data_IF_481994297811
#
_entry.id   IF_481994297811
#
_cell.length_a   1.000
_cell.length_b   1.000
_cell.length_c   1.000
_cell.angle_alpha   90.00
_cell.angle_beta   90.00
_cell.angle_gamma   90.00
#
_symmetry.space_group_name_H-M   'P 1'
#
loop_
_entity.id
_entity.type
_entity.pdbx_description
1 polymer ?
#
# COMPACT_ATOMS: atom_id res chain seq x y z
N UNK A 1 -15.37 -16.47 0.75
CA UNK A 1 -14.92 -15.49 -0.30
C UNK A 1 -12.75 -16.09 0.03
N UNK A 2 -12.25 -16.17 -1.27
CA UNK A 2 -10.73 -15.68 -0.85
C UNK A 2 -10.34 -14.56 -0.11
N UNK A 3 -9.11 -15.07 0.74
CA UNK A 3 -8.45 -14.30 2.03
C UNK A 3 -7.06 -13.95 1.16
N UNK A 4 -6.52 -12.33 1.47
CA UNK A 4 -6.17 -11.62 0.70
C UNK A 4 -5.50 -11.35 2.18
N UNK A 5 -3.68 -10.92 1.46
CA UNK A 5 -3.52 -10.53 2.94
C UNK A 5 -1.87 -9.45 2.44
N UNK A 6 -2.25 -8.25 3.57
CA UNK A 6 -2.01 -7.24 3.03
C UNK A 6 -0.87 -6.58 4.46
N UNK A 7 0.45 -7.03 3.33
CA UNK A 7 1.74 -6.86 4.40
C UNK A 7 2.75 -5.34 3.59
N UNK A 8 2.69 -4.76 4.58
CA UNK A 8 3.39 -3.00 4.37
C UNK A 8 4.71 -3.16 4.44
N UNK A 9 5.56 -2.78 2.76
CA UNK A 9 6.78 -3.20 2.99
C UNK A 9 7.07 -1.40 3.30
N UNK A 10 8.21 -1.26 3.77
CA UNK A 10 8.59 0.13 4.35
C UNK A 10 10.29 -0.15 3.99
N UNK A 11 11.05 1.14 3.96
CA UNK A 11 12.60 0.69 3.30
C UNK A 11 13.22 -0.31 3.85
N UNK A 12 13.49 0.10 4.99
CA UNK A 12 14.11 -1.21 6.11
C UNK A 12 13.69 -2.58 6.06
N UNK A 13 12.08 -2.73 6.16
CA UNK A 13 11.49 -4.23 7.23
C UNK A 13 10.49 -4.40 5.58
N UNK A 14 9.41 -5.35 5.87
CA UNK A 14 8.55 -6.21 5.64
C UNK A 14 7.56 -6.14 7.07
N UNK A 15 6.27 -5.69 7.16
CA UNK A 15 5.09 -5.91 8.29
C UNK A 15 4.35 -6.63 7.94
N UNK A 16 4.32 -8.12 8.02
CA UNK A 16 3.27 -9.29 7.68
C UNK A 16 2.19 -9.00 8.36
N UNK A 17 1.26 -8.58 7.77
CA UNK A 17 -0.32 -9.51 8.15
C UNK A 17 -0.56 -10.62 7.50
N UNK A 18 -0.60 -11.46 9.48
CA UNK A 18 -0.74 -12.47 9.38
C UNK A 18 -2.85 -12.75 9.59
N UNK A 19 -3.28 -11.94 9.46
CA UNK A 19 -4.73 -11.67 9.58
C UNK A 19 -5.21 -12.12 8.11
N UNK A 20 -5.01 -10.95 7.57
CA UNK A 20 -5.57 -11.37 5.70
C UNK A 20 -7.43 -10.45 6.00
N UNK A 21 -7.70 -10.28 5.17
CA UNK A 21 -8.94 -10.10 5.15
C UNK A 21 -9.14 -10.50 3.56
N UNK A 22 -11.17 -10.64 3.73
CA UNK A 22 -11.68 -11.86 2.95
C UNK A 22 -11.85 -10.40 1.92
N UNK A 23 -12.19 -10.84 0.74
CA UNK A 23 -12.71 -9.96 -0.50
C UNK A 23 -13.19 -10.57 -1.75
N UNK A 24 -13.79 -10.24 -2.61
CA UNK A 24 -14.45 -11.29 -3.34
C UNK A 24 -13.30 -11.77 -4.86
N UNK A 25 -12.56 -10.60 -5.22
CA UNK A 25 -11.54 -10.78 -6.10
C UNK A 25 -10.26 -9.81 -5.74
N UNK A 26 -9.34 -10.44 -6.45
CA UNK A 26 -8.37 -9.70 -6.55
C UNK A 26 -8.10 -8.11 -6.78
N UNK A 27 -9.16 -7.62 -7.31
CA UNK A 27 -9.40 -5.86 -7.82
C UNK A 27 -9.90 -5.55 -6.84
N UNK A 28 -11.03 -6.18 -5.80
CA UNK A 28 -11.37 -5.46 -4.75
C UNK A 28 -9.79 -5.40 -3.61
N UNK A 29 -9.37 -6.28 -3.51
CA UNK A 29 -8.46 -6.49 -2.90
C UNK A 29 -7.20 -5.31 -3.24
N UNK A 30 -7.07 -4.78 -4.56
CA UNK A 30 -6.24 -4.17 -4.65
C UNK A 30 -6.72 -2.77 -4.60
N UNK A 31 -8.21 -2.60 -4.47
CA UNK A 31 -8.71 -1.56 -4.37
C UNK A 31 -8.95 -0.66 -3.48
N UNK A 32 -8.81 -1.99 -2.32
CA UNK A 32 -8.85 -1.67 -0.81
C UNK A 32 -7.23 -1.12 -0.39
N UNK A 33 -6.64 -1.85 -0.68
CA UNK A 33 -5.34 -1.85 -0.84
C UNK A 33 -4.44 0.07 -1.47
N UNK A 34 -5.52 0.35 -2.16
CA UNK A 34 -5.22 1.99 -2.80
C UNK A 34 -5.92 3.04 -1.36
N UNK A 35 -6.84 2.39 -1.05
CA UNK A 35 -7.69 3.39 -0.46
C UNK A 35 -7.04 3.02 1.58
N UNK A 36 -6.08 2.23 1.45
CA UNK A 36 -5.52 1.84 3.00
C UNK A 36 -4.28 3.20 2.43
N UNK A 37 -3.30 2.89 1.35
CA UNK A 37 -2.22 3.65 1.21
C UNK A 37 -2.62 5.11 1.24
N UNK A 38 -3.72 5.51 0.94
CA UNK A 38 -3.80 6.97 0.83
C UNK A 38 -4.61 7.48 1.76
N UNK A 39 -4.74 6.79 3.02
CA UNK A 39 -5.05 7.18 4.33
C UNK A 39 -3.26 6.73 5.09
N UNK A 40 -2.54 6.23 4.64
CA UNK A 40 -1.38 6.09 5.31
C UNK A 40 -0.67 7.72 4.54
N UNK A 41 -0.52 8.15 3.51
CA UNK A 41 0.07 9.07 2.91
C UNK A 41 -0.85 10.69 3.30
N UNK A 42 -1.80 10.41 3.66
CA UNK A 42 -2.43 11.50 3.63
C UNK A 42 -2.18 11.84 5.76
N UNK A 43 -2.15 10.89 6.58
CA UNK A 43 -1.53 10.85 7.52
C UNK A 43 -0.10 11.50 7.48
N UNK A 44 0.90 10.59 6.76
CA UNK A 44 1.92 11.86 6.61
C UNK A 44 2.75 12.59 6.54
N UNK A 45 1.61 13.26 5.20
CA UNK A 45 1.19 14.86 4.92
C UNK A 45 1.12 15.42 6.25
N UNK A 46 0.27 14.98 7.31
CA UNK A 46 -0.42 15.70 8.39
C UNK A 46 0.71 15.78 9.42
N UNK A 47 2.01 14.78 9.69
CA UNK A 47 2.54 14.74 10.92
C UNK A 47 3.85 15.18 10.41
N UNK A 48 4.10 15.03 8.96
CA UNK A 48 5.75 15.65 8.94
C UNK A 48 6.35 14.16 8.56
N UNK A 49 6.49 13.80 7.57
CA UNK A 49 6.44 12.26 7.27
C UNK A 49 8.38 11.65 8.29
N UNK A 50 8.00 10.69 8.60
CA UNK A 50 9.07 9.72 9.41
C UNK A 50 10.13 8.81 7.74
N UNK A 51 11.39 8.19 8.34
CA UNK A 51 11.83 7.69 7.65
C UNK A 51 11.42 6.25 7.49
N UNK A 52 10.37 5.63 8.03
CA UNK A 52 10.44 4.61 8.13
C UNK A 52 8.74 4.14 7.46
N UNK A 53 8.54 4.84 6.75
CA UNK A 53 7.01 4.54 6.45
C UNK A 53 6.56 3.74 5.68
N UNK A 54 5.71 3.13 5.41
CA UNK A 54 5.08 1.93 4.41
C UNK A 54 5.34 2.67 2.48
N UNK A 55 5.94 2.46 1.71
CA UNK A 55 6.24 2.63 0.55
C UNK A 55 5.03 2.27 -0.25
N UNK A 56 4.99 0.47 -0.03
CA UNK A 56 3.83 -0.18 -0.73
C UNK A 56 3.15 -1.45 0.44
N UNK A 57 2.56 -1.77 -0.42
CA UNK A 57 1.61 -3.05 0.46
C UNK A 57 1.58 -3.85 -1.14
N UNK A 58 2.00 -5.26 0.39
CA UNK A 58 2.24 -6.46 -0.92
C UNK A 58 0.80 -7.09 -0.37
N UNK A 59 0.36 -7.69 -1.77
CA UNK A 59 -0.48 -8.62 -1.48
C UNK A 59 -0.56 -9.98 -1.92
N UNK A 60 -0.51 -11.02 -0.79
CA UNK A 60 -0.87 -12.12 -0.88
C UNK A 60 -2.21 -12.91 -0.98
N UNK A 61 -1.73 -14.41 -1.34
CA UNK A 61 -2.89 -15.46 -0.83
C UNK A 61 -2.50 -16.14 0.27
N UNK A 62 -3.19 -17.15 0.62
CA UNK A 62 -3.06 -18.45 1.51
C UNK A 62 -2.25 -18.88 1.89
N UNK A 63 -1.54 -19.12 0.68
CA UNK A 63 -0.09 -20.31 0.85
C UNK A 63 1.00 -18.92 0.19
N UNK A 64 0.76 -17.67 0.66
CA UNK A 64 2.15 -16.80 0.64
C UNK A 64 2.58 -16.55 -0.97
N UNK A 65 1.78 -17.10 -1.74
CA UNK A 65 2.21 -16.35 -2.88
C UNK A 65 1.81 -14.79 -3.54
N UNK A 66 2.77 -13.88 -3.57
CA UNK A 66 2.61 -12.50 -3.90
C UNK A 66 1.91 -12.67 -5.30
N UNK A 67 0.71 -12.06 -5.02
CA UNK A 67 -0.61 -11.76 -6.39
C UNK A 67 -0.16 -10.01 -6.75
N UNK A 68 0.19 -9.08 -6.39
CA UNK A 68 0.29 -7.80 -6.35
C UNK A 68 1.27 -6.79 -5.13
N UNK A 69 1.50 -5.66 -5.84
CA UNK A 69 2.21 -5.20 -5.36
C UNK A 69 1.56 -3.60 -5.35
N UNK A 70 1.09 -2.93 -4.69
CA UNK A 70 0.70 -1.68 -4.68
C UNK A 70 1.53 -0.30 -4.02
N UNK A 71 2.11 0.20 -4.86
CA UNK A 71 2.91 1.21 -4.49
C UNK A 71 2.44 2.60 -3.99
N UNK A 72 2.78 3.79 -3.18
CA UNK A 72 2.31 4.77 -3.00
C UNK A 72 3.95 5.36 -3.25
N UNK A 73 3.86 6.35 -4.16
CA UNK A 73 4.77 7.80 -4.32
C UNK A 73 4.27 8.43 -3.75
N UNK A 74 5.28 8.84 -2.41
CA UNK A 74 5.83 9.82 -1.76
C UNK A 74 6.55 10.84 -2.72
N UNK A 75 5.70 11.78 -3.33
CA UNK A 75 6.41 12.95 -4.82
C UNK A 75 7.38 13.31 -3.51
N UNK A 76 8.63 13.93 -4.19
CA UNK A 76 9.16 14.58 -3.55
C UNK A 76 8.88 16.14 -3.07
N UNK A 77 8.87 16.23 -1.43
CA UNK A 77 8.95 17.34 -0.84
C UNK A 77 9.44 18.47 -1.75
N UNK A 78 8.04 18.98 -2.54
CA UNK A 78 8.47 20.22 -3.07
C UNK A 78 7.18 21.34 -2.47
N UNK A 79 7.91 22.39 -2.18
CA UNK A 79 7.92 23.58 -1.56
C UNK A 79 7.00 24.13 -3.10
N UNK A 80 5.56 24.23 -2.46
CA UNK A 80 4.21 24.99 -3.32
C UNK A 80 4.29 24.14 -4.58
N UNK A 81 2.82 23.39 -4.38
CA UNK A 81 1.70 23.16 -5.13
C UNK A 81 1.27 22.10 -5.63
N UNK A 82 0.36 21.51 -5.39
CA UNK A 82 -0.53 19.95 -5.57
C UNK A 82 0.00 18.83 -5.38
N UNK A 83 0.03 17.74 -4.87
CA UNK A 83 -0.04 16.51 -5.20
C UNK A 83 -0.78 15.68 -6.46
N UNK A 84 0.16 15.10 -7.00
CA UNK A 84 -0.76 14.16 -8.00
C UNK A 84 -1.32 12.95 -7.48
N UNK A 85 -2.39 12.71 -8.36
CA UNK A 85 -3.52 11.60 -7.52
C UNK A 85 -2.32 10.50 -7.44
N UNK A 86 -3.07 9.33 -6.62
CA UNK A 86 -2.12 7.95 -6.61
C UNK A 86 -2.80 7.12 -7.66
N UNK A 87 -1.86 6.55 -8.54
CA UNK A 87 -2.49 5.75 -9.31
C UNK A 87 -1.14 4.17 -9.21
N UNK A 88 -2.40 3.25 -8.99
CA UNK A 88 -1.32 1.77 -8.65
C UNK A 88 -1.04 1.29 -9.37
N UNK A 89 0.43 1.09 -9.84
CA UNK A 89 1.60 0.57 -10.36
C UNK A 89 1.58 -0.55 -10.07
N UNK A 90 0.75 -1.62 -10.75
CA UNK A 90 0.52 -2.81 -11.44
C UNK A 90 1.94 -3.34 -11.72
N UNK A 91 2.99 -3.51 -10.95
CA UNK A 91 4.33 -4.54 -11.70
C UNK A 91 4.06 -6.20 -11.73
N UNK A 92 4.42 -5.84 -12.84
CA UNK A 92 3.81 -7.61 -13.67
C UNK A 92 5.47 -8.44 -13.87
#
# INVERSE_FOLDING_TARGET
MPRYYFHYRTESALIRDEAGSEHASLEDAEHMAAEMGRAIIEKIAGEGGEMDEPRSIEITDASGEDLLYVVFWAGPQIDDGSATPIVPATVH
#
